data_IF_207072538955
#
_entry.id   IF_207072538955
#
_cell.length_a   1.000
_cell.length_b   1.000
_cell.length_c   1.000
_cell.angle_alpha   90.00
_cell.angle_beta   90.00
_cell.angle_gamma   90.00
#
_symmetry.space_group_name_H-M   'P 1'
#
loop_
_entity.id
_entity.type
_entity.pdbx_description
1 polymer ?
#
# COMPACT_ATOMS: atom_id res chain seq x y z
N UNK A 1 -14.79 12.41 3.81
CA UNK A 1 -15.61 12.05 4.20
C UNK A 1 -17.34 12.77 3.11
N UNK A 2 -17.65 12.31 2.13
CA UNK A 2 -18.66 12.44 1.39
C UNK A 2 -19.96 11.81 1.92
N UNK A 3 -21.19 12.41 1.99
CA UNK A 3 -22.34 11.96 1.94
C UNK A 3 -23.18 11.58 0.02
N UNK A 4 -22.63 10.47 -0.32
CA UNK A 4 -23.44 10.21 -1.67
C UNK A 4 -24.82 10.57 -2.00
N UNK A 5 -25.25 10.93 -0.86
CA UNK A 5 -26.45 11.43 -1.16
C UNK A 5 -26.89 12.98 -1.61
N UNK A 6 -26.30 12.99 -0.90
CA UNK A 6 -25.90 15.41 -1.00
C UNK A 6 -24.38 16.13 -1.60
N UNK A 7 -23.38 14.40 -2.28
CA UNK A 7 -22.27 15.06 -2.45
C UNK A 7 -21.96 16.26 -2.12
N UNK A 8 -22.18 16.47 -0.13
CA UNK A 8 -21.73 17.15 0.54
C UNK A 8 -20.24 16.57 1.53
N UNK A 9 -19.69 17.38 1.96
CA UNK A 9 -18.28 16.92 2.55
C UNK A 9 -18.99 17.06 3.99
N UNK A 10 -19.05 15.98 4.63
CA UNK A 10 -19.42 16.13 6.60
C UNK A 10 -18.03 15.61 7.10
N UNK A 11 -17.20 15.18 6.56
CA UNK A 11 -16.05 15.31 7.55
C UNK A 11 -14.81 15.19 7.13
N UNK A 12 -13.85 15.92 7.57
CA UNK A 12 -12.50 16.21 7.14
C UNK A 12 -11.68 15.35 8.04
N UNK A 13 -10.16 14.55 7.66
CA UNK A 13 -9.32 14.42 8.97
C UNK A 13 -7.69 14.14 7.69
N UNK A 14 -7.29 14.93 8.49
CA UNK A 14 -5.96 15.65 8.21
C UNK A 14 -4.91 14.15 8.62
N UNK A 15 -4.40 13.64 8.02
CA UNK A 15 -3.25 12.92 7.89
C UNK A 15 -1.87 13.22 7.77
N UNK A 16 -0.67 12.19 7.38
CA UNK A 16 -0.07 13.10 7.04
C UNK A 16 0.29 13.67 5.52
N UNK A 17 1.52 13.74 4.71
CA UNK A 17 1.78 14.77 3.76
C UNK A 17 1.44 13.54 2.48
N UNK A 18 0.86 14.03 1.47
CA UNK A 18 0.35 13.49 0.11
C UNK A 18 -0.23 11.82 0.48
N UNK A 19 -1.33 11.36 1.52
CA UNK A 19 -2.05 9.81 1.62
C UNK A 19 -2.26 9.73 0.17
N UNK A 20 -1.71 8.42 -0.52
CA UNK A 20 -1.86 7.72 -1.89
C UNK A 20 -3.12 6.60 -1.83
N UNK A 21 -3.43 6.52 -0.81
CA UNK A 21 -4.00 4.90 -0.80
C UNK A 21 -4.99 4.68 0.18
N UNK A 22 -6.03 4.18 0.18
CA UNK A 22 -7.14 4.35 0.96
C UNK A 22 -7.39 2.35 0.81
N UNK A 23 -7.64 1.61 2.35
CA UNK A 23 -7.74 -0.18 2.27
C UNK A 23 -8.77 0.07 3.05
N UNK A 24 -10.40 -0.62 3.23
CA UNK A 24 -10.75 -1.00 4.53
C UNK A 24 -11.11 -2.49 4.59
N UNK A 25 -10.44 -2.90 5.84
CA UNK A 25 -10.22 -3.93 6.99
C UNK A 25 -11.50 -4.47 6.76
N UNK A 26 -11.19 -5.65 7.82
CA UNK A 26 -12.31 -6.69 7.96
C UNK A 26 -12.97 -6.44 9.59
N UNK A 27 -12.13 -5.42 10.41
CA UNK A 27 -12.97 -5.10 11.20
C UNK A 27 -13.65 -3.21 10.99
N UNK A 28 -13.73 -3.01 10.01
CA UNK A 28 -14.11 -1.70 9.41
C UNK A 28 -13.21 -0.48 9.77
N UNK A 29 -11.91 -0.75 9.64
CA UNK A 29 -11.18 0.28 10.12
C UNK A 29 -10.53 0.69 8.20
N UNK A 30 -10.53 2.19 8.31
CA UNK A 30 -9.77 2.77 7.31
C UNK A 30 -8.22 2.75 7.80
N UNK A 31 -7.34 1.87 6.41
CA UNK A 31 -6.08 2.31 6.32
C UNK A 31 -5.75 3.40 5.39
N UNK A 32 -4.57 4.24 5.51
CA UNK A 32 -4.13 4.74 4.57
C UNK A 32 -2.41 5.19 4.53
N UNK A 33 -1.75 5.25 3.60
CA UNK A 33 -0.17 5.17 3.27
C UNK A 33 -0.09 6.56 3.03
N UNK A 34 0.65 7.10 3.86
CA UNK A 34 1.42 8.74 3.09
C UNK A 34 2.40 8.54 2.44
N UNK A 35 3.46 9.28 1.47
CA UNK A 35 4.44 8.87 1.38
C UNK A 35 5.76 10.12 1.76
N UNK A 36 5.22 10.95 2.54
CA UNK A 36 5.87 12.00 3.28
C UNK A 36 6.36 13.20 2.49
N UNK A 37 5.93 13.29 1.24
CA UNK A 37 5.98 14.24 0.43
C UNK A 37 8.04 14.43 -0.12
N UNK A 38 8.57 15.49 -0.22
CA UNK A 38 9.30 15.34 -1.49
C UNK A 38 10.54 16.85 -1.12
N UNK A 39 10.96 17.21 -0.98
CA UNK A 39 12.73 18.10 -1.04
C UNK A 39 11.83 19.33 -2.11
N UNK A 40 11.63 20.45 -1.61
CA UNK A 40 11.47 21.67 -1.99
C UNK A 40 9.23 21.76 -2.35
N UNK A 41 8.90 20.41 -2.04
CA UNK A 41 7.49 20.61 -1.68
C UNK A 41 6.95 22.13 -1.09
N UNK A 42 6.10 22.64 -1.71
CA UNK A 42 5.24 23.88 -0.58
C UNK A 42 4.69 23.23 1.00
N UNK A 43 4.33 22.11 0.77
CA UNK A 43 3.79 21.26 1.83
C UNK A 43 4.47 21.07 2.64
N UNK A 44 6.35 20.74 2.46
CA UNK A 44 7.12 20.23 3.19
C UNK A 44 7.61 18.86 2.80
N UNK A 45 8.14 17.98 3.89
CA UNK A 45 8.87 16.78 3.89
C UNK A 45 8.60 16.33 4.91
N UNK A 46 8.25 15.13 5.48
CA UNK A 46 8.07 14.34 6.77
C UNK A 46 8.45 12.90 6.53
N UNK A 47 8.79 11.93 7.71
CA UNK A 47 8.70 10.59 7.55
C UNK A 47 7.35 10.36 7.25
N UNK A 48 7.50 9.39 5.85
CA UNK A 48 6.07 8.57 5.56
C UNK A 48 5.45 7.47 6.42
N UNK A 49 4.46 7.41 6.95
CA UNK A 49 3.48 6.59 7.51
C UNK A 49 2.63 5.69 7.51
N UNK A 50 2.01 4.73 7.73
CA UNK A 50 0.64 4.04 7.61
C UNK A 50 -0.40 4.79 8.52
N UNK A 51 -1.42 4.71 8.53
CA UNK A 51 -2.86 5.05 9.61
C UNK A 51 -3.63 3.91 9.55
N UNK A 52 -3.79 3.68 10.33
CA UNK A 52 -5.31 3.27 11.14
C UNK A 52 -6.44 4.17 11.32
N UNK A 53 -7.55 3.80 10.91
CA UNK A 53 -8.47 5.08 10.98
C UNK A 53 -9.83 4.38 11.43
N UNK A 54 -10.22 5.17 12.82
CA UNK A 54 -12.04 4.85 13.07
C UNK A 54 -12.54 5.40 12.03
N UNK A 55 -13.08 5.05 10.78
CA UNK A 55 -14.45 5.91 9.66
C UNK A 55 -15.78 6.48 10.08
N UNK A 56 -15.83 6.31 10.98
CA UNK A 56 -16.93 6.46 11.97
C UNK A 56 -17.11 7.63 12.54
N UNK A 57 -15.61 7.50 13.46
CA UNK A 57 -15.34 8.71 14.63
C UNK A 57 -14.66 9.77 14.01
N UNK A 58 -13.82 9.07 12.26
CA UNK A 58 -12.95 10.00 12.28
C UNK A 58 -11.84 10.26 13.08
N UNK A 59 -11.38 9.35 13.77
CA UNK A 59 -10.14 9.39 14.72
C UNK A 59 -9.20 8.24 14.03
N UNK A 60 -7.28 8.61 14.21
CA UNK A 60 -6.75 7.84 13.56
C UNK A 60 -6.40 7.23 15.38
N UNK A 61 -6.50 5.77 15.38
CA UNK A 61 -6.42 4.46 16.35
C UNK A 61 -5.01 4.55 16.38
N UNK A 62 -4.46 4.70 14.75
CA UNK A 62 -2.59 4.05 14.90
C UNK A 62 -1.97 4.66 13.76
N UNK A 63 -0.72 5.44 14.07
CA UNK A 63 0.25 6.13 13.26
C UNK A 63 1.30 5.01 13.33
N UNK A 64 2.11 4.39 12.02
CA UNK A 64 3.19 3.81 12.20
C UNK A 64 3.80 4.55 10.97
N UNK A 65 5.07 4.99 12.08
CA UNK A 65 6.17 5.94 11.04
C UNK A 65 7.27 4.96 10.49
N UNK A 66 7.56 5.16 9.33
CA UNK A 66 8.96 4.80 8.80
C UNK A 66 9.88 5.81 8.73
N UNK A 67 11.07 5.05 8.55
CA UNK A 67 12.40 5.76 8.37
C UNK A 67 12.06 7.13 7.20
N UNK A 68 12.62 8.30 7.66
CA UNK A 68 12.45 9.36 6.68
C UNK A 68 13.64 8.48 5.47
N UNK A 69 13.00 9.47 4.26
CA UNK A 69 13.22 9.29 2.75
C UNK A 69 13.38 7.56 2.84
N UNK A 70 12.40 6.94 3.50
CA UNK A 70 11.91 5.36 2.46
C UNK A 70 11.01 5.84 1.52
N UNK A 71 10.51 4.94 0.67
CA UNK A 71 9.75 4.83 -0.66
C UNK A 71 8.78 4.12 -0.48
N UNK A 72 7.51 4.62 0.36
CA UNK A 72 6.38 4.20 0.53
C UNK A 72 5.25 4.85 -0.25
N UNK A 73 4.33 3.18 -0.89
CA UNK A 73 3.51 3.02 -1.67
C UNK A 73 2.44 2.04 -1.73
N UNK A 74 1.53 2.49 -2.19
CA UNK A 74 0.43 1.26 -2.70
C UNK A 74 -0.19 0.37 -1.55
N UNK A 75 -1.14 0.34 -1.06
CA UNK A 75 -1.76 -0.58 0.21
C UNK A 75 -2.36 -1.62 -0.28
N UNK A 76 -2.92 -3.04 -0.46
CA UNK A 76 -3.58 -3.44 -0.78
C UNK A 76 -4.03 -4.50 0.59
N UNK A 77 -5.06 -5.14 0.36
CA UNK A 77 -5.60 -6.04 1.42
C UNK A 77 -5.52 -7.35 0.45
N UNK A 78 -5.51 -8.42 1.60
CA UNK A 78 -6.12 -9.80 0.92
C UNK A 78 -7.04 -10.35 0.95
N UNK A 79 -7.97 -11.66 0.18
CA UNK A 79 -9.25 -11.62 -0.05
C UNK A 79 -9.74 -11.57 1.59
N UNK A 80 -9.51 -11.99 2.38
CA UNK A 80 -10.39 -11.92 3.71
C UNK A 80 -10.24 -10.46 4.63
N UNK A 81 -9.31 -9.67 4.04
CA UNK A 81 -9.00 -8.50 4.54
C UNK A 81 -8.58 -8.44 6.13
N UNK A 82 -7.62 -9.19 6.27
CA UNK A 82 -7.28 -9.57 7.61
C UNK A 82 -5.59 -9.05 7.66
N UNK A 83 -5.07 -8.83 5.99
CA UNK A 83 -3.87 -8.69 5.73
C UNK A 83 -3.57 -7.71 5.36
N UNK A 84 -3.00 -6.83 5.39
CA UNK A 84 -2.63 -5.79 4.64
C UNK A 84 -0.93 -5.75 3.96
N UNK A 85 -0.96 -5.46 3.17
CA UNK A 85 0.70 -5.43 2.47
C UNK A 85 0.97 -4.16 1.52
N UNK A 86 2.25 -3.81 1.76
CA UNK A 86 2.72 -2.32 1.13
C UNK A 86 3.79 -2.38 0.22
N UNK A 87 4.23 -1.38 -0.51
CA UNK A 87 5.38 -1.26 -0.91
C UNK A 87 6.22 -0.33 0.11
N UNK A 88 7.10 -0.23 0.39
CA UNK A 88 8.51 0.82 1.17
C UNK A 88 10.41 -0.05 1.27
N UNK A 89 10.73 0.17 -0.17
CA UNK A 89 11.69 -0.73 -1.04
C UNK A 89 11.39 -1.98 -0.55
N UNK A 90 11.17 -2.79 -0.09
CA UNK A 90 10.43 -3.98 -0.15
C UNK A 90 9.26 -4.25 0.18
N UNK A 91 8.32 -5.47 -0.38
CA UNK A 91 7.31 -5.28 -0.02
C UNK A 91 6.94 -6.21 1.65
N UNK A 92 6.09 -5.37 2.57
CA UNK A 92 5.68 -5.39 3.28
C UNK A 92 4.68 -6.30 3.30
N UNK A 93 4.31 -7.34 4.84
CA UNK A 93 2.75 -7.87 5.50
C UNK A 93 2.86 -7.50 6.67
N UNK A 94 1.55 -7.44 6.93
CA UNK A 94 0.89 -7.60 8.51
C UNK A 94 -0.42 -7.41 8.57
N UNK A 95 -0.53 -8.43 9.93
CA UNK A 95 -2.01 -8.47 10.38
C UNK A 95 -2.68 -7.04 10.41
N UNK A 96 -4.02 -7.06 10.21
CA UNK A 96 -4.82 -5.65 10.18
C UNK A 96 -5.21 -5.26 11.76
N UNK A 97 -5.02 -6.12 12.91
CA UNK A 97 -4.84 -5.81 14.01
C UNK A 97 -3.39 -5.83 15.28
N UNK A 98 -2.48 -5.86 14.11
CA UNK A 98 -0.84 -5.88 14.69
C UNK A 98 -0.65 -4.16 15.11
N UNK A 99 0.01 -3.80 16.02
CA UNK A 99 0.25 -3.00 16.89
C UNK A 99 1.77 -2.33 16.80
N UNK A 100 2.42 -3.04 15.81
CA UNK A 100 3.80 -2.60 15.84
C UNK A 100 4.21 -3.30 14.39
N UNK A 101 5.13 -2.62 13.19
CA UNK A 101 5.77 -2.57 12.36
C UNK A 101 6.12 -3.77 12.36
N UNK A 102 6.26 -4.92 11.03
CA UNK A 102 6.52 -6.42 10.76
C UNK A 102 8.23 -5.72 10.89
N UNK A 103 9.15 -6.48 12.28
CA UNK A 103 10.85 -6.80 11.63
C UNK A 103 10.98 -7.39 10.88
N UNK A 104 10.27 -8.04 9.73
CA UNK A 104 11.25 -8.61 8.65
C UNK A 104 9.93 -8.58 7.16
N UNK A 105 10.70 -8.16 6.01
CA UNK A 105 9.50 -7.97 4.74
C UNK A 105 9.02 -9.24 4.39
N UNK A 106 7.71 -9.00 3.51
CA UNK A 106 7.28 -10.29 2.75
C UNK A 106 8.38 -10.86 2.11
N UNK A 107 8.97 -9.81 0.89
CA UNK A 107 9.95 -9.86 -0.03
C UNK A 107 10.81 -9.03 0.41
N UNK A 108 11.93 -9.10 0.64
CA UNK A 108 12.96 -8.06 0.58
C UNK A 108 13.40 -7.88 -0.76
N UNK A 109 13.83 -6.69 -0.77
CA UNK A 109 14.27 -5.85 -1.93
C UNK A 109 15.34 -6.32 -2.72
N UNK A 110 15.43 -6.36 -4.18
CA UNK A 110 16.74 -7.36 -4.61
C UNK A 110 16.79 -6.78 -6.43
N UNK A 111 16.76 -4.97 -6.04
CA UNK A 111 17.03 -4.18 -6.96
C UNK A 111 15.93 -3.96 -8.08
N UNK A 112 14.42 -4.86 -7.69
CA UNK A 112 13.51 -4.09 -8.59
C UNK A 112 12.67 -3.14 -8.15
N UNK A 113 12.38 -2.49 -9.25
CA UNK A 113 11.76 -1.12 -8.78
C UNK A 113 10.24 -1.65 -8.62
N UNK A 114 10.11 -1.74 -7.91
CA UNK A 114 8.65 -2.23 -7.23
C UNK A 114 7.62 -0.79 -7.57
N UNK A 115 6.52 -1.11 -8.63
CA UNK A 115 5.48 0.01 -8.93
C UNK A 115 4.21 -0.09 -8.50
N UNK A 116 3.61 -1.62 -8.41
CA UNK A 116 2.30 -1.74 -8.27
C UNK A 116 2.12 -3.07 -7.45
N UNK A 117 1.18 -3.07 -6.90
CA UNK A 117 0.99 -4.26 -5.46
C UNK A 117 -0.46 -4.84 -5.72
N UNK A 118 -0.85 -6.01 -5.68
CA UNK A 118 -2.01 -6.31 -5.34
C UNK A 118 -2.23 -8.06 -4.94
N UNK A 119 -3.07 -8.44 -4.51
CA UNK A 119 -3.35 -9.62 -3.39
C UNK A 119 -4.58 -10.55 -4.17
N UNK A 120 -4.47 -11.83 -4.99
CA UNK A 120 -5.72 -12.38 -5.48
C UNK A 120 -6.56 -12.88 -4.62
N UNK A 121 -7.59 -12.14 -4.47
CA UNK A 121 -8.69 -12.45 -2.97
C UNK A 121 -8.94 -14.01 -3.04
N UNK A 122 -8.51 -14.60 -3.98
CA UNK A 122 -9.43 -16.52 -4.22
C UNK A 122 -8.11 -17.13 -3.31
N UNK A 123 -6.94 -17.41 -4.02
CA UNK A 123 -5.52 -17.73 -3.64
C UNK A 123 -4.58 -17.31 -3.00
N UNK A 124 -5.32 -15.64 -2.38
CA UNK A 124 -3.67 -15.16 -1.23
C UNK A 124 -2.37 -15.22 -1.92
N UNK A 125 -2.02 -15.59 -3.58
CA UNK A 125 -1.05 -14.93 -4.21
C UNK A 125 -1.23 -13.48 -4.15
N UNK A 126 0.42 -13.15 -4.27
CA UNK A 126 0.64 -11.77 -4.43
C UNK A 126 1.55 -11.27 -5.87
N UNK A 127 0.88 -10.48 -6.30
CA UNK A 127 1.28 -10.02 -7.72
C UNK A 127 1.92 -8.78 -7.63
N UNK A 128 2.92 -8.38 -7.84
CA UNK A 128 3.78 -7.16 -8.10
C UNK A 128 4.16 -6.74 -9.37
N UNK A 129 3.98 -5.81 -9.54
CA UNK A 129 4.47 -5.05 -10.95
C UNK A 129 5.62 -4.43 -11.05
N UNK A 130 7.14 -4.48 -11.83
CA UNK A 130 8.09 -4.11 -11.68
C UNK A 130 8.51 -3.28 -13.02
N UNK A 131 8.73 -1.95 -12.91
CA UNK A 131 8.37 -0.86 -13.71
C UNK A 131 9.66 -1.34 -14.54
N UNK A 132 11.11 -1.63 -14.01
CA UNK A 132 12.68 -1.87 -14.56
C UNK A 132 12.82 -0.63 -14.91
N UNK A 133 12.71 0.07 -15.73
CA UNK A 133 13.50 1.15 -16.20
C UNK A 133 12.98 2.59 -16.67
N UNK A 134 11.26 2.41 -16.53
CA UNK A 134 10.26 3.33 -16.85
C UNK A 134 10.10 3.47 -18.55
N UNK A 135 11.14 2.42 -19.12
CA UNK A 135 11.26 2.76 -20.75
C UNK A 135 10.98 1.50 -21.61
N UNK A 136 11.24 0.24 -20.98
CA UNK A 136 10.94 -1.14 -21.48
C UNK A 136 9.71 -1.75 -20.96
N UNK A 137 9.18 -2.56 -21.47
CA UNK A 137 8.93 -3.51 -20.81
C UNK A 137 8.13 -4.03 -19.28
N UNK A 138 7.74 -3.42 -18.94
CA UNK A 138 7.49 -4.08 -17.27
C UNK A 138 7.36 -5.68 -16.74
N UNK A 139 7.83 -6.12 -15.77
CA UNK A 139 7.36 -7.42 -15.07
C UNK A 139 6.20 -7.73 -14.02
N UNK A 140 5.64 -8.80 -14.02
CA UNK A 140 5.10 -9.21 -13.01
C UNK A 140 5.04 -10.34 -12.40
N UNK A 141 5.64 -10.46 -11.17
CA UNK A 141 6.08 -11.36 -10.34
C UNK A 141 4.83 -11.66 -9.90
N UNK A 142 4.30 -13.11 -9.76
CA UNK A 142 3.47 -13.60 -8.82
C UNK A 142 3.99 -14.61 -8.13
N UNK A 143 4.25 -14.42 -6.48
CA UNK A 143 4.18 -14.84 -5.01
C UNK A 143 3.10 -16.00 -4.44
N UNK A 144 3.26 -16.82 -4.22
CA UNK A 144 2.69 -17.47 -2.95
C UNK A 144 2.58 -16.66 -1.72
N UNK A 145 1.31 -17.09 -0.99
CA UNK A 145 1.58 -16.54 0.13
C UNK A 145 2.73 -17.31 1.03
N UNK A 146 3.35 -18.24 0.56
CA UNK A 146 4.67 -18.40 1.39
C UNK A 146 6.05 -17.81 0.59
N UNK A 147 5.57 -17.04 0.08
CA UNK A 147 6.84 -16.39 -0.41
C UNK A 147 7.55 -16.89 -1.67
N UNK A 148 7.34 -18.04 -2.52
CA UNK A 148 7.62 -18.66 -3.42
C UNK A 148 7.12 -18.23 -4.58
N UNK A 149 7.83 -17.91 -5.40
CA UNK A 149 7.95 -17.34 -6.85
C UNK A 149 7.23 -18.27 -7.65
N UNK A 150 6.14 -17.85 -8.04
CA UNK A 150 5.23 -19.18 -8.83
C UNK A 150 5.07 -18.70 -10.58
N UNK A 151 5.20 -17.93 -10.69
CA UNK A 151 5.39 -17.20 -12.04
C UNK A 151 6.02 -16.06 -12.35
N UNK A 152 6.34 -15.77 -13.52
CA UNK A 152 6.94 -14.33 -14.16
C UNK A 152 6.41 -13.79 -15.39
N UNK A 153 5.98 -13.11 -16.13
CA UNK A 153 5.90 -13.09 -17.17
C UNK A 153 6.10 -10.94 -17.75
N UNK A 154 6.49 -10.64 -18.62
CA UNK A 154 6.54 -9.36 -19.57
C UNK A 154 5.15 -8.92 -19.79
N UNK A 155 4.66 -7.45 -19.13
CA UNK A 155 3.59 -7.30 -19.52
C UNK A 155 3.98 -5.67 -20.51
N UNK A 156 2.98 -4.78 -20.43
CA UNK A 156 3.00 -2.93 -21.15
C UNK A 156 3.96 -2.34 -20.31
N UNK A 157 4.69 -1.14 -20.65
CA UNK A 157 5.59 -0.56 -20.13
C UNK A 157 4.86 0.52 -18.81
N UNK A 158 5.79 0.28 -17.92
CA UNK A 158 5.15 1.26 -16.23
C UNK A 158 3.89 0.49 -15.72
N UNK A 159 4.21 -1.02 -15.55
CA UNK A 159 2.49 -1.43 -15.13
C UNK A 159 2.34 -1.17 -13.77
N UNK A 160 0.84 -0.16 -13.36
CA UNK A 160 1.00 0.10 -12.11
C UNK A 160 -0.55 -0.05 -11.63
N UNK A 161 -1.24 -0.74 -12.07
CA UNK A 161 -2.54 -1.12 -11.76
C UNK A 161 -3.21 -2.25 -12.21
N UNK A 162 -3.84 -3.25 -11.20
CA UNK A 162 -4.43 -4.65 -11.35
C UNK A 162 -5.88 -4.70 -11.10
N UNK A 163 -6.64 -5.35 -11.59
CA UNK A 163 -8.00 -5.73 -11.77
C UNK A 163 -8.25 -7.71 -11.52
N UNK A 164 -9.09 -7.48 -10.52
CA UNK A 164 -9.98 -9.22 -10.28
C UNK A 164 -11.34 -8.86 -11.19
N UNK A 165 -11.85 -10.01 -11.90
CA UNK A 165 -12.28 -10.82 -11.82
C UNK A 165 -13.27 -11.50 -11.10
#
# INVERSE_FOLDING_TARGET
KIDTRTDEIVAELKVGIQPNSLALDCHGKLWTLTDGGYEDSVYGEESPALYRIDPETMTIERKFEFLFGSDASEIVLNGTKDRLYWINNDIWEMDVTSEHLPLRPFLPDNGTIYYGLTVCPRSGDVYIADAIDYVQQGMIYRYSKNRELIDEFYVGIIPGAFCWK
#
